data_IF_230295881817
#
_entry.id   IF_230295881817
#
_cell.length_a   1.000
_cell.length_b   1.000
_cell.length_c   1.000
_cell.angle_alpha   90.00
_cell.angle_beta   90.00
_cell.angle_gamma   90.00
#
_symmetry.space_group_name_H-M   'P 1'
#
loop_
_entity.id
_entity.type
_entity.pdbx_description
1 polymer ?
#
# COMPACT_ATOMS: atom_id res chain seq x y z
N UNK A 1 -9.55 8.75 -2.33
CA UNK A 1 -8.72 7.73 -3.04
C UNK A 1 -8.87 6.44 -2.51
N UNK A 2 -9.55 5.58 -2.74
CA UNK A 2 -9.50 5.29 -4.74
C UNK A 2 -10.70 5.74 -5.02
N UNK A 3 -12.20 6.55 -4.42
CA UNK A 3 -13.56 6.55 -4.74
C UNK A 3 -13.45 8.26 -4.93
N UNK A 4 -12.59 9.10 -4.85
CA UNK A 4 -12.67 10.49 -4.70
C UNK A 4 -13.43 11.69 -3.75
N UNK A 5 -13.76 10.67 -2.46
CA UNK A 5 -14.61 10.93 -1.43
C UNK A 5 -13.68 11.15 -0.42
N UNK A 6 -13.07 10.31 0.01
CA UNK A 6 -11.93 10.12 1.01
C UNK A 6 -10.57 10.55 0.79
N UNK A 7 -9.63 11.84 1.47
CA UNK A 7 -8.56 12.24 1.72
C UNK A 7 -7.55 10.57 2.61
N UNK A 8 -6.41 10.49 1.27
CA UNK A 8 -5.85 9.12 0.95
C UNK A 8 -4.91 9.34 0.78
N UNK A 9 -3.35 8.62 0.72
CA UNK A 9 -1.96 9.03 0.04
C UNK A 9 -2.05 7.83 -0.30
N UNK A 10 -1.29 7.49 -1.57
CA UNK A 10 -1.02 6.49 -2.55
C UNK A 10 -1.04 5.21 -1.40
N UNK A 11 -0.09 5.28 -0.47
CA UNK A 11 0.12 4.12 0.54
C UNK A 11 -1.49 3.82 1.00
N UNK A 12 -2.11 4.46 1.46
CA UNK A 12 -3.06 3.92 1.95
C UNK A 12 -4.17 2.98 1.23
N UNK A 13 -4.39 3.60 -0.07
CA UNK A 13 -4.83 2.90 -1.59
C UNK A 13 -3.63 1.36 -1.21
N UNK A 14 -2.41 1.52 -1.36
CA UNK A 14 -1.89 0.38 -1.72
C UNK A 14 -1.79 -0.32 -0.47
N UNK A 15 -1.79 -0.35 0.94
CA UNK A 15 -2.17 -0.74 1.77
C UNK A 15 -3.60 -1.85 1.88
N UNK A 16 -4.28 -1.40 0.77
CA UNK A 16 -5.71 -1.70 0.31
C UNK A 16 -5.63 -2.92 -0.71
N UNK A 17 -4.28 -3.58 -1.04
CA UNK A 17 -4.23 -4.12 -2.24
C UNK A 17 -3.35 -5.36 -1.45
N UNK A 18 -2.69 -4.92 -0.48
CA UNK A 18 -2.39 -6.35 0.31
C UNK A 18 -2.70 -7.64 0.65
N UNK A 19 -2.77 -8.51 0.87
CA UNK A 19 -3.88 -9.49 1.38
C UNK A 19 -4.18 -9.42 3.04
N UNK A 20 -5.25 -9.47 3.37
CA UNK A 20 -5.80 -9.23 5.05
C UNK A 20 -5.07 -10.17 5.74
N UNK A 21 -4.64 -11.55 5.11
CA UNK A 21 -3.81 -13.05 6.03
C UNK A 21 -2.62 -12.84 6.03
N UNK A 22 -1.48 -11.70 5.18
CA UNK A 22 -0.58 -11.54 5.03
C UNK A 22 0.42 -11.15 5.78
N UNK A 23 0.68 -12.24 7.04
CA UNK A 23 1.50 -12.18 8.13
C UNK A 23 2.78 -11.70 8.09
N UNK A 24 3.15 -11.22 7.17
CA UNK A 24 4.84 -10.52 6.72
C UNK A 24 4.18 -8.76 7.24
N UNK A 25 3.25 -8.35 6.44
CA UNK A 25 2.40 -7.09 6.19
C UNK A 25 1.88 -6.68 7.46
N UNK A 26 0.99 -7.72 8.49
CA UNK A 26 1.26 -7.13 10.06
C UNK A 26 2.57 -7.25 10.48
N UNK A 27 3.32 -7.58 10.61
CA UNK A 27 4.22 -7.59 11.24
C UNK A 27 4.91 -6.17 10.69
N UNK A 28 5.33 -5.92 9.52
CA UNK A 28 5.91 -4.69 9.14
C UNK A 28 4.83 -3.77 9.90
N UNK A 29 3.53 -3.60 9.94
CA UNK A 29 2.77 -3.08 10.65
C UNK A 29 3.17 -2.69 12.17
N UNK A 30 3.28 -3.97 12.97
CA UNK A 30 3.85 -4.06 14.34
C UNK A 30 5.33 -3.24 14.11
N UNK A 31 6.41 -3.44 13.45
CA UNK A 31 7.65 -3.04 13.44
C UNK A 31 7.88 -1.15 13.00
N UNK A 32 6.93 -1.35 12.35
CA UNK A 32 6.82 0.20 11.89
C UNK A 32 6.34 1.03 13.10
N UNK A 33 5.16 0.57 14.17
CA UNK A 33 4.69 0.91 15.34
C UNK A 33 6.04 0.70 16.26
N UNK A 34 6.77 -0.16 16.56
CA UNK A 34 7.71 -0.22 17.54
C UNK A 34 8.85 0.89 17.20
N UNK A 35 9.03 0.89 15.44
CA UNK A 35 10.39 1.42 15.61
C UNK A 35 9.81 3.12 16.07
N UNK A 36 8.48 4.21 16.19
CA UNK A 36 8.68 5.11 16.34
C UNK A 36 8.70 5.08 17.74
N UNK A 37 9.09 4.07 18.96
CA UNK A 37 9.14 3.95 20.21
C UNK A 37 11.01 3.99 20.39
N UNK A 38 11.48 3.79 19.55
CA UNK A 38 12.90 3.84 19.75
C UNK A 38 13.84 4.96 18.50
N UNK A 39 13.18 5.84 18.59
CA UNK A 39 13.50 7.13 17.58
C UNK A 39 13.22 7.23 16.33
N UNK A 40 12.55 6.47 15.67
CA UNK A 40 11.96 6.49 14.13
C UNK A 40 11.74 7.90 14.08
N UNK A 41 12.14 8.49 12.98
CA UNK A 41 11.66 10.27 12.38
C UNK A 41 11.29 10.63 11.85
N UNK A 42 10.05 9.65 11.20
CA UNK A 42 9.11 9.73 10.20
C UNK A 42 7.82 10.77 10.60
N UNK A 43 6.97 11.05 10.61
CA UNK A 43 5.83 12.13 10.99
C UNK A 43 4.97 11.43 10.88
N UNK A 44 4.05 11.20 11.40
CA UNK A 44 2.91 10.08 11.85
C UNK A 44 2.12 10.33 10.44
N UNK A 45 2.08 11.34 9.78
CA UNK A 45 1.21 11.75 8.51
C UNK A 45 1.92 10.84 7.39
N UNK A 46 3.16 10.36 7.41
CA UNK A 46 3.96 9.79 6.38
C UNK A 46 3.99 8.15 7.34
N UNK A 47 3.67 7.85 8.31
CA UNK A 47 3.22 6.51 8.72
C UNK A 47 3.06 5.21 7.88
N UNK A 48 1.77 5.68 7.10
CA UNK A 48 1.37 4.72 6.41
C UNK A 48 2.76 4.40 5.06
N UNK A 49 3.28 5.27 4.67
CA UNK A 49 4.71 5.23 3.55
C UNK A 49 5.41 4.54 4.38
N UNK A 50 6.24 4.35 5.58
CA UNK A 50 6.87 4.12 6.83
C UNK A 50 6.25 2.38 6.27
N UNK A 51 4.95 2.04 6.44
CA UNK A 51 4.54 0.61 6.80
C UNK A 51 4.86 -0.05 5.50
N UNK A 52 4.32 0.58 4.27
CA UNK A 52 4.27 0.00 3.03
C UNK A 52 5.60 -0.62 2.77
N UNK A 53 6.75 0.55 2.91
CA UNK A 53 8.49 0.61 2.38
C UNK A 53 9.08 -0.76 3.64
N UNK A 54 8.96 -0.65 4.70
CA UNK A 54 8.55 -2.00 5.68
C UNK A 54 8.22 -3.32 5.44
N UNK A 55 7.29 -3.16 4.95
CA UNK A 55 6.65 -4.38 4.27
C UNK A 55 7.56 -4.74 2.90
N UNK A 56 7.70 -4.15 1.76
CA UNK A 56 8.52 -4.07 0.46
C UNK A 56 9.90 -4.62 0.90
N UNK A 57 10.74 -4.37 1.91
CA UNK A 57 11.99 -4.37 2.09
C UNK A 57 12.30 -5.75 2.52
N UNK A 58 10.92 -6.71 2.50
CA UNK A 58 11.15 -8.30 3.17
C UNK A 58 10.14 -8.66 2.21
N UNK A 59 10.04 -8.38 0.67
CA UNK A 59 9.62 -9.34 -0.49
C UNK A 59 10.66 -9.46 -0.75
N UNK A 60 10.16 -11.15 -1.65
CA UNK A 60 11.50 -11.70 -2.46
C UNK A 60 12.65 -10.87 -3.40
N UNK A 61 11.83 -10.09 -3.63
CA UNK A 61 12.92 -8.91 -4.07
C UNK A 61 12.80 -7.49 -3.38
N UNK A 62 13.42 -7.24 -2.18
CA UNK A 62 13.23 -6.12 -1.50
C UNK A 62 13.47 -4.82 -1.57
N UNK A 63 12.50 -4.10 -1.61
CA UNK A 63 12.71 -2.70 -1.63
C UNK A 63 12.03 -2.08 -2.92
N UNK A 64 11.43 -2.97 -3.69
CA UNK A 64 11.16 -2.33 -4.91
C UNK A 64 10.04 -1.54 -5.02
N UNK A 65 10.54 -0.02 -5.82
CA UNK A 65 9.74 1.33 -6.19
C UNK A 65 8.01 0.53 -6.29
N UNK A 66 7.06 1.12 -6.52
CA UNK A 66 5.99 0.96 -6.28
C UNK A 66 5.46 0.11 -7.45
N UNK A 67 5.35 0.87 -8.40
CA UNK A 67 5.67 0.50 -9.84
C UNK A 67 6.20 -1.26 -10.21
N UNK A 68 7.16 -0.94 -9.64
CA UNK A 68 7.69 -2.27 -9.86
C UNK A 68 6.95 -3.33 -9.39
N UNK A 69 6.80 -3.21 -7.86
CA UNK A 69 6.19 -4.30 -6.84
C UNK A 69 4.81 -4.39 -7.54
N UNK A 70 4.21 -3.54 -7.95
CA UNK A 70 2.98 -4.13 -9.11
C UNK A 70 2.88 -4.60 -9.64
N UNK A 71 3.78 -4.73 -10.58
CA UNK A 71 4.31 -5.79 -11.78
C UNK A 71 4.99 -6.86 -10.79
N UNK A 72 5.57 -7.01 -10.20
CA UNK A 72 5.95 -8.06 -9.93
C UNK A 72 4.89 -8.93 -8.63
N UNK A 73 3.40 -8.62 -8.89
CA UNK A 73 2.82 -8.66 -8.01
C UNK A 73 2.20 -8.93 -6.53
N UNK A 74 3.25 -8.20 -6.23
CA UNK A 74 3.09 -8.47 -4.31
C UNK A 74 2.23 -7.95 -3.83
N UNK A 75 1.44 -6.62 -4.74
CA UNK A 75 0.41 -6.39 -4.34
C UNK A 75 -0.99 -7.49 -5.19
N UNK A 76 -2.44 -7.63 -4.52
CA UNK A 76 -3.33 -8.07 -5.08
C UNK A 76 -3.74 -7.09 -5.77
N UNK A 77 -4.10 -7.57 -7.75
CA UNK A 77 -4.31 -6.84 -8.70
C UNK A 77 -6.06 -6.94 -8.98
N UNK A 78 -6.53 -8.14 -8.20
CA UNK A 78 -7.62 -8.22 -8.51
C UNK A 78 -8.45 -8.13 -6.77
N UNK A 79 -7.77 -7.41 -5.76
CA UNK A 79 -8.48 -6.82 -4.59
C UNK A 79 -9.85 -5.98 -5.24
N UNK A 80 -10.93 -5.96 -4.02
CA UNK A 80 -12.42 -5.08 -4.42
C UNK A 80 -11.93 -3.49 -4.81
N UNK A 81 -10.83 -3.10 -3.83
CA UNK A 81 -10.20 -1.65 -4.02
C UNK A 81 -9.38 -1.40 -5.71
N UNK A 82 -8.55 -2.41 -5.96
CA UNK A 82 -8.26 -2.27 -7.24
C UNK A 82 -9.46 -2.29 -8.68
N UNK A 83 -10.09 -3.12 -8.42
CA UNK A 83 -11.16 -3.30 -9.18
C UNK A 83 -12.26 -1.66 -8.96
N UNK A 84 -11.94 -1.88 -7.95
CA UNK A 84 -12.92 -0.07 -7.76
C UNK A 84 -12.29 0.75 -8.42
N UNK A 85 -10.88 1.00 -7.68
CA UNK A 85 -10.36 1.89 -8.48
C UNK A 85 -9.93 2.16 -10.01
N UNK A 86 -9.90 0.75 -11.11
CA UNK A 86 -10.08 0.93 -12.28
C UNK A 86 -11.55 0.79 -12.63
N UNK A 87 -12.65 0.95 -12.26
CA UNK A 87 -13.69 0.80 -12.76
C UNK A 87 -13.57 2.64 -12.87
N UNK A 88 -13.49 2.81 -11.58
CA UNK A 88 -13.69 4.53 -11.52
C UNK A 88 -13.09 5.50 -12.55
N UNK A 89 -12.00 4.84 -12.67
CA UNK A 89 -10.67 5.58 -13.93
C UNK A 89 -11.45 5.01 -15.61
N UNK A 90 -11.70 3.96 -15.56
CA UNK A 90 -12.26 3.78 -17.05
C UNK A 90 -14.16 4.99 -17.43
N UNK A 91 -14.88 4.93 -16.11
CA UNK A 91 -15.50 5.82 -16.13
C UNK A 91 -15.34 7.36 -16.46
N UNK A 92 -14.40 7.90 -15.97
CA UNK A 92 -13.47 9.14 -15.88
C UNK A 92 -13.37 9.24 -17.01
N UNK A 93 -12.50 8.69 -18.04
CA UNK A 93 -12.02 8.81 -19.10
C UNK A 93 -12.88 8.38 -20.14
N UNK A 94 -14.08 7.36 -19.90
CA UNK A 94 -14.73 7.21 -20.95
C UNK A 94 -14.16 5.75 -21.86
N UNK A 95 -13.31 5.28 -20.86
CA UNK A 95 -12.79 3.57 -21.34
C UNK A 95 -13.23 2.63 -21.67
N UNK A 96 -14.36 2.14 -22.89
CA UNK A 96 -15.23 0.72 -22.96
C UNK A 96 -14.60 -0.45 -22.32
#
# INVERSE_FOLDING_TARGET
>A
MPDNQHDGKLETFLKSLVDTDDKVFHHALKSTKQAIGIGATFREVDRPKAEVHTWLAWQETPGLPYGSAIRAQFFGHDSPAAVAFVQWFRRLYGLA
#
